data_IF_264353711245
#
_entry.id   IF_264353711245
#
_cell.length_a   1.000
_cell.length_b   1.000
_cell.length_c   1.000
_cell.angle_alpha   90.00
_cell.angle_beta   90.00
_cell.angle_gamma   90.00
#
_symmetry.space_group_name_H-M   'P 1'
#
loop_
_entity.id
_entity.type
_entity.pdbx_description
1 polymer ?
#
# COMPACT_ATOMS: atom_id res chain seq x y z
N UNK A 1 18.06 -15.76 4.64
CA UNK A 1 16.55 -16.25 4.45
C UNK A 1 15.44 -15.92 5.42
N UNK A 2 15.78 -15.60 6.52
CA UNK A 2 14.79 -15.02 7.48
C UNK A 2 14.18 -13.49 6.84
N UNK A 3 15.14 -12.79 6.75
CA UNK A 3 14.73 -11.19 6.64
C UNK A 3 13.75 -11.14 5.26
N UNK A 4 13.94 -11.95 4.47
CA UNK A 4 13.10 -12.00 3.14
C UNK A 4 11.81 -12.12 2.98
N UNK A 5 11.78 -13.22 3.97
CA UNK A 5 10.03 -14.18 4.56
C UNK A 5 9.51 -12.72 5.39
N UNK A 6 10.02 -12.10 6.37
CA UNK A 6 9.45 -11.12 6.75
C UNK A 6 9.09 -9.99 6.59
N UNK A 7 9.78 -9.36 5.46
CA UNK A 7 9.05 -8.47 4.40
C UNK A 7 8.49 -8.75 3.11
N UNK A 8 8.57 -9.94 2.95
CA UNK A 8 7.70 -10.59 1.66
C UNK A 8 6.15 -10.12 2.93
N UNK A 9 6.04 -10.93 3.65
CA UNK A 9 4.66 -11.15 5.03
C UNK A 9 4.17 -9.86 4.96
N UNK A 10 5.15 -9.03 5.43
CA UNK A 10 4.47 -7.54 5.64
C UNK A 10 4.58 -6.78 5.01
N UNK A 11 4.51 -6.99 3.68
CA UNK A 11 3.71 -5.85 2.43
C UNK A 11 2.43 -6.70 2.07
N UNK A 12 2.57 -8.10 2.20
CA UNK A 12 1.21 -8.51 1.71
C UNK A 12 0.14 -8.55 2.47
N UNK A 13 0.77 -8.38 3.82
CA UNK A 13 -0.11 -8.17 5.27
C UNK A 13 -0.71 -6.56 5.10
N UNK A 14 0.28 -6.20 4.57
CA UNK A 14 -0.34 -4.29 4.33
C UNK A 14 -1.02 -4.13 3.56
N UNK A 15 -0.53 -4.68 1.88
CA UNK A 15 -1.57 -4.44 1.29
C UNK A 15 -3.34 -5.41 1.24
N UNK A 16 -3.44 -6.54 1.86
CA UNK A 16 -4.50 -6.90 2.26
C UNK A 16 -5.47 -5.76 3.79
N UNK A 17 -4.48 -5.19 4.26
CA UNK A 17 -5.13 -4.35 4.95
C UNK A 17 -5.65 -3.27 4.39
N UNK A 18 -4.55 -2.31 3.18
CA UNK A 18 -5.64 -1.79 2.19
C UNK A 18 -6.80 -1.51 1.69
N UNK A 19 -6.76 -2.83 1.21
CA UNK A 19 -8.15 -3.69 0.90
C UNK A 19 -9.30 -3.13 2.14
N UNK A 20 -8.83 -3.97 3.23
CA UNK A 20 -9.47 -4.36 4.09
C UNK A 20 -10.54 -3.05 5.15
N UNK A 21 -9.58 -1.81 4.58
CA UNK A 21 -9.99 -0.35 5.07
C UNK A 21 -11.28 0.01 4.56
N UNK A 22 -11.09 0.11 3.32
CA UNK A 22 -12.64 0.68 2.82
C UNK A 22 -13.69 -0.20 2.58
N UNK A 23 -13.22 -1.44 2.88
CA UNK A 23 -14.10 -2.78 2.16
C UNK A 23 -15.24 -3.11 3.73
N UNK A 24 -14.23 -3.27 4.65
CA UNK A 24 -14.90 -3.91 5.95
C UNK A 24 -14.84 -3.11 7.30
N UNK A 25 -13.43 -2.38 7.38
CA UNK A 25 -13.53 -1.94 9.03
C UNK A 25 -14.05 -0.75 8.82
N UNK A 26 -13.97 -0.07 7.79
CA UNK A 26 -14.65 1.52 7.70
C UNK A 26 -15.35 1.47 6.30
N UNK A 27 -16.38 1.13 5.80
CA UNK A 27 -16.98 0.55 4.53
C UNK A 27 -17.31 1.93 3.96
N UNK A 28 -16.93 2.33 3.30
CA UNK A 28 -17.54 3.40 2.32
C UNK A 28 -18.65 3.42 1.30
N UNK A 29 -19.16 4.67 0.78
CA UNK A 29 -19.97 4.43 0.52
C UNK A 29 -20.18 3.82 -1.49
N UNK A 30 -20.44 2.55 -1.47
CA UNK A 30 -20.26 1.54 -2.98
C UNK A 30 -22.10 1.32 -3.30
N UNK A 31 -22.27 2.56 -3.84
CA UNK A 31 -23.65 2.35 -4.97
C UNK A 31 -22.97 2.22 -6.43
N UNK A 32 -23.81 1.38 -6.73
CA UNK A 32 -23.63 1.62 -8.17
C UNK A 32 -24.55 2.28 -9.35
N UNK A 33 -25.24 2.21 -8.49
CA UNK A 33 -26.83 3.54 -9.34
C UNK A 33 -26.20 5.23 -9.17
N UNK A 34 -25.81 5.60 -8.19
CA UNK A 34 -25.06 6.48 -7.90
C UNK A 34 -23.46 6.39 -7.97
N UNK A 35 -22.28 6.39 -8.96
CA UNK A 35 -21.01 6.17 -9.00
C UNK A 35 -20.22 7.92 -8.35
N UNK A 36 -20.35 7.92 -7.07
CA UNK A 36 -19.55 9.18 -6.23
C UNK A 36 -18.15 9.01 -6.48
N UNK A 37 -17.64 10.27 -5.89
CA UNK A 37 -16.28 10.24 -5.81
C UNK A 37 -15.69 8.99 -4.92
N UNK A 38 -16.57 8.67 -3.69
CA UNK A 38 -16.03 7.53 -3.10
C UNK A 38 -16.38 6.08 -3.64
N UNK A 39 -16.92 6.00 -4.49
CA UNK A 39 -17.13 4.71 -5.45
C UNK A 39 -15.45 4.25 -6.15
N UNK A 40 -15.21 5.31 -6.65
CA UNK A 40 -13.83 5.31 -7.31
C UNK A 40 -12.60 4.99 -6.37
N UNK A 41 -13.14 5.72 -5.17
CA UNK A 41 -11.58 5.60 -4.16
C UNK A 41 -11.50 4.22 -3.84
N UNK A 42 -12.73 4.17 -3.52
CA UNK A 42 -12.93 2.55 -3.23
C UNK A 42 -12.23 1.45 -4.12
N UNK A 43 -12.34 1.47 -5.38
CA UNK A 43 -12.02 0.53 -6.57
C UNK A 43 -10.69 0.80 -6.80
N UNK A 44 -10.05 2.08 -6.68
CA UNK A 44 -8.92 2.85 -7.20
C UNK A 44 -8.20 1.92 -5.41
N UNK A 45 -8.41 2.15 -4.45
CA UNK A 45 -7.85 1.81 -3.59
C UNK A 45 -7.84 -0.05 -3.74
N UNK A 46 -8.89 -0.82 -3.77
CA UNK A 46 -8.76 -1.92 -3.85
C UNK A 46 -7.46 -2.61 -5.52
N UNK A 47 -7.78 -2.10 -5.85
CA UNK A 47 -6.68 -2.43 -6.88
C UNK A 47 -5.46 -1.86 -6.60
N UNK A 48 -5.00 -0.77 -6.06
CA UNK A 48 -3.46 -0.78 -5.51
C UNK A 48 -3.18 -2.02 -4.51
N UNK A 49 -4.12 -1.71 -2.89
CA UNK A 49 -3.92 -2.91 -2.03
C UNK A 49 -3.59 -4.37 -2.73
N UNK A 50 -4.41 -4.41 -4.20
CA UNK A 50 -3.85 -6.06 -4.50
C UNK A 50 -2.73 -6.17 -5.14
N UNK A 51 -2.13 -4.73 -5.68
CA UNK A 51 -0.73 -5.12 -6.50
C UNK A 51 -0.01 -5.04 -5.49
N UNK A 52 0.02 -4.77 -4.12
CA UNK A 52 0.89 -4.30 -3.01
C UNK A 52 1.02 -5.94 -2.96
N UNK A 53 -0.17 -6.47 -2.71
CA UNK A 53 -0.10 -8.10 -1.95
C UNK A 53 0.28 -8.83 -2.66
N UNK A 54 0.65 -9.01 -4.17
CA UNK A 54 1.25 -9.56 -5.20
C UNK A 54 2.13 -8.97 -4.93
N UNK A 55 2.92 -7.69 -4.56
CA UNK A 55 4.11 -7.52 -5.24
C UNK A 55 4.72 -8.58 -3.43
N UNK A 56 4.33 -8.15 -2.50
CA UNK A 56 4.31 -9.11 -1.43
C UNK A 56 4.44 -10.51 -1.64
N UNK A 57 4.02 -11.01 -2.12
CA UNK A 57 3.82 -12.37 -2.35
C UNK A 57 4.88 -13.02 -3.72
N UNK A 58 5.37 -11.94 -4.41
CA UNK A 58 6.15 -12.29 -5.51
C UNK A 58 7.69 -12.07 -5.24
N UNK A 59 7.52 -10.99 -3.99
CA UNK A 59 8.57 -10.51 -2.88
C UNK A 59 9.41 -11.98 -2.54
N UNK A 60 8.45 -13.18 -1.81
CA UNK A 60 8.76 -14.32 -1.13
C UNK A 60 9.78 -15.52 -2.01
N UNK A 61 9.11 -15.40 -2.93
CA UNK A 61 9.70 -16.28 -4.10
C UNK A 61 10.69 -15.80 -4.53
N UNK A 62 10.97 -14.62 -5.14
CA UNK A 62 12.31 -13.88 -5.33
C UNK A 62 13.38 -13.79 -4.46
N UNK A 63 14.62 -14.46 -4.99
CA UNK A 63 16.02 -14.40 -3.46
C UNK A 63 16.73 -13.50 -4.07
N UNK A 64 16.70 -12.83 -5.51
CA UNK A 64 17.71 -11.74 -6.26
C UNK A 64 17.96 -10.51 -5.41
N UNK A 65 18.42 -9.91 -4.28
CA UNK A 65 18.67 -8.62 -3.99
C UNK A 65 18.24 -7.73 -4.70
N UNK A 66 18.64 -7.72 -6.18
CA UNK A 66 18.62 -6.58 -7.15
C UNK A 66 17.13 -6.44 -7.16
N UNK A 67 16.04 -7.76 -7.41
CA UNK A 67 14.93 -7.28 -8.03
C UNK A 67 13.92 -7.29 -6.49
N UNK A 68 14.63 -7.64 -5.68
CA UNK A 68 13.67 -7.13 -4.50
C UNK A 68 14.05 -5.32 -4.19
N UNK A 69 15.23 -4.99 -4.24
CA UNK A 69 15.26 -3.45 -4.36
C UNK A 69 14.20 -2.72 -5.36
N UNK A 70 14.00 -3.47 -6.49
CA UNK A 70 12.74 -2.88 -7.34
C UNK A 70 11.51 -2.68 -6.57
N UNK A 71 11.11 -4.01 -6.69
CA UNK A 71 9.69 -4.28 -5.81
C UNK A 71 9.70 -2.98 -4.57
N UNK A 72 10.22 -3.35 -3.60
CA UNK A 72 10.20 -2.22 -2.40
C UNK A 72 10.26 -0.95 -3.17
N UNK A 73 11.11 -0.45 -3.86
CA UNK A 73 11.11 1.37 -4.88
C UNK A 73 9.35 0.94 -5.18
N UNK A 74 9.02 0.25 -5.95
CA UNK A 74 7.71 -0.27 -6.03
C UNK A 74 6.38 0.22 -5.60
N UNK A 75 6.12 -0.94 -4.25
CA UNK A 75 5.84 -0.32 -2.94
C UNK A 75 5.97 1.13 -2.05
N UNK A 76 6.76 1.93 -2.66
CA UNK A 76 7.21 3.00 -2.01
C UNK A 76 5.93 4.17 -2.94
N UNK A 77 6.44 4.06 -4.46
CA UNK A 77 5.36 4.09 -5.09
C UNK A 77 3.84 4.67 -4.98
N UNK A 78 3.58 2.82 -4.74
CA UNK A 78 2.65 2.27 -4.17
C UNK A 78 1.96 3.22 -3.19
N UNK A 79 2.69 3.50 -2.33
CA UNK A 79 2.12 3.83 -0.84
C UNK A 79 2.16 5.01 -1.11
N UNK A 80 2.95 5.91 -1.76
CA UNK A 80 2.49 7.05 -1.68
C UNK A 80 1.14 7.58 -3.19
N UNK A 81 0.97 6.40 -4.10
CA UNK A 81 -0.35 6.32 -4.93
C UNK A 81 -1.82 6.54 -3.78
N UNK A 82 -1.72 5.21 -2.62
CA UNK A 82 -2.68 5.37 -1.71
C UNK A 82 -2.95 6.15 -0.72
N UNK A 83 -1.81 7.10 -0.33
CA UNK A 83 -1.99 8.45 0.30
C UNK A 83 -2.78 9.56 -0.52
N UNK A 84 -2.46 9.80 -2.04
CA UNK A 84 -3.09 10.21 -3.07
C UNK A 84 -4.15 10.32 -3.50
N UNK A 85 -5.22 9.29 -3.85
CA UNK A 85 -5.84 8.92 -3.86
C UNK A 85 -7.55 9.70 -3.20
N UNK A 86 -6.97 9.46 -1.80
CA UNK A 86 -8.47 9.78 -1.17
C UNK A 86 -8.25 11.15 -0.84
N UNK A 87 -6.85 11.74 -0.78
CA UNK A 87 -6.66 13.31 -0.80
C UNK A 87 -6.86 14.10 -1.30
N UNK A 88 -6.05 13.66 -3.12
CA UNK A 88 -6.01 14.95 -4.30
C UNK A 88 -6.47 14.28 -5.69
N UNK A 89 -6.53 12.47 -5.67
CA UNK A 89 -7.12 12.34 -7.43
C UNK A 89 -8.66 11.97 -7.27
N UNK A 90 -8.59 11.28 -6.56
CA UNK A 90 -10.45 11.05 -6.40
C UNK A 90 -11.89 11.68 -5.72
N UNK A 91 -10.85 11.70 -4.17
CA UNK A 91 -10.99 12.30 -2.88
C UNK A 91 -12.24 11.41 -2.55
N UNK A 92 -12.31 11.70 -1.23
CA UNK A 92 -13.35 11.20 -0.48
C UNK A 92 -14.96 12.26 -0.26
N UNK A 93 -16.23 12.05 0.10
CA UNK A 93 -17.08 12.50 -0.04
C UNK A 93 -17.19 14.07 0.53
N UNK A 94 -17.55 15.05 0.00
CA UNK A 94 -16.97 16.43 0.71
C UNK A 94 -17.78 16.80 1.89
N UNK A 95 -18.87 16.40 2.24
CA UNK A 95 -19.02 16.86 3.35
C UNK A 95 -17.96 16.15 4.85
N UNK A 96 -18.16 17.30 5.68
CA UNK A 96 -16.52 16.74 6.55
C UNK A 96 -17.07 15.64 7.73
N UNK A 97 -18.73 16.03 7.94
CA UNK A 97 -19.06 15.01 9.08
C UNK A 97 -19.52 14.11 8.55
N UNK A 98 -19.41 12.75 7.57
CA UNK A 98 -19.86 11.88 6.73
C UNK A 98 -18.75 10.97 7.37
N UNK A 99 -19.32 9.31 7.78
CA UNK A 99 -18.35 8.53 8.45
C UNK A 99 -16.99 8.38 7.65
N UNK A 100 -16.87 8.14 6.13
CA UNK A 100 -16.33 7.97 5.04
C UNK A 100 -15.60 8.75 5.28
N UNK A 101 -15.82 9.78 5.27
CA UNK A 101 -14.34 10.91 5.35
C UNK A 101 -13.44 10.98 6.59
N UNK A 102 -14.22 10.88 7.71
CA UNK A 102 -13.56 10.63 9.41
C UNK A 102 -13.23 9.80 9.71
N UNK A 103 -13.41 8.68 9.02
CA UNK A 103 -12.40 7.64 9.57
C UNK A 103 -11.80 7.04 8.62
N UNK A 104 -12.06 6.87 7.25
CA UNK A 104 -11.48 6.19 6.49
C UNK A 104 -10.27 7.02 5.82
N UNK A 105 -10.38 8.18 5.57
CA UNK A 105 -9.15 8.75 4.97
C UNK A 105 -8.23 9.30 5.93
N UNK A 106 -8.12 9.06 7.78
CA UNK A 106 -7.19 8.73 8.31
C UNK A 106 -6.25 7.48 8.55
N UNK A 107 -7.53 6.63 8.15
CA UNK A 107 -7.08 5.44 8.12
C UNK A 107 -6.19 5.15 7.11
N UNK A 108 -6.38 5.40 5.72
CA UNK A 108 -5.55 5.41 4.69
C UNK A 108 -4.09 6.41 5.04
N UNK A 109 -3.97 7.22 5.13
CA UNK A 109 -3.47 7.67 5.47
C UNK A 109 -2.27 7.62 6.67
N UNK A 110 -2.81 6.77 7.73
CA UNK A 110 -1.63 6.53 8.51
C UNK A 110 -0.97 5.17 8.03
N UNK A 111 -2.20 4.24 7.64
CA UNK A 111 -1.46 2.78 6.81
C UNK A 111 -0.59 2.88 5.58
N UNK A 112 -0.63 4.58 4.59
CA UNK A 112 0.10 4.64 3.66
C UNK A 112 1.56 5.07 4.74
N UNK A 113 1.70 5.75 5.23
CA UNK A 113 2.48 6.29 6.33
C UNK A 113 3.85 5.28 6.53
N UNK A 114 2.74 4.23 7.31
CA UNK A 114 3.59 2.96 7.45
C UNK A 114 4.49 2.41 6.56
N UNK A 115 3.56 2.40 5.80
CA UNK A 115 3.84 1.54 4.34
C UNK A 115 5.11 1.65 3.88
N UNK A 116 4.94 3.33 3.83
CA UNK A 116 6.03 4.31 3.10
C UNK A 116 7.35 4.16 3.77
N UNK A 117 7.44 4.07 5.30
CA UNK A 117 8.74 3.74 6.03
C UNK A 117 9.36 2.35 6.16
N UNK A 118 7.90 1.42 5.81
CA UNK A 118 8.53 0.62 5.75
C UNK A 118 9.37 0.24 4.17
N UNK A 119 9.01 0.48 3.46
CA UNK A 119 9.62 0.33 1.93
C UNK A 119 10.86 1.05 2.11
N UNK A 120 10.88 2.53 2.51
CA UNK A 120 12.01 3.24 2.43
C UNK A 120 12.98 2.08 3.62
N UNK A 121 12.85 1.95 4.85
CA UNK A 121 13.51 0.96 5.39
C UNK A 121 14.19 0.25 4.56
N UNK A 122 13.04 -0.97 4.08
CA UNK A 122 13.91 -1.99 3.49
C UNK A 122 14.86 -1.81 1.97
N UNK A 123 14.21 -0.52 1.61
CA UNK A 123 15.69 -0.26 0.38
C UNK A 123 17.07 -0.15 0.70
N UNK A 124 16.82 0.87 1.91
CA UNK A 124 18.40 1.13 2.77
C UNK A 124 18.77 0.47 2.92
N UNK A 125 17.96 -0.97 3.57
CA UNK A 125 18.81 -2.28 4.12
C UNK A 125 18.88 -2.84 3.08
N UNK A 126 18.14 -3.08 2.03
CA UNK A 126 18.85 -4.05 0.74
C UNK A 126 20.11 -3.30 0.23
N UNK A 127 19.89 -2.12 -0.13
CA UNK A 127 20.94 -1.55 -0.89
C UNK A 127 21.95 -1.78 0.13
N UNK A 128 22.16 -1.47 1.73
CA UNK A 128 23.38 -1.84 2.27
C UNK A 128 23.85 -3.22 2.39
N UNK A 129 23.28 -4.01 2.12
CA UNK A 129 23.70 -5.63 1.58
C UNK A 129 24.21 -5.64 0.69
N UNK A 130 23.24 -5.31 -0.67
CA UNK A 130 23.85 -5.39 -1.54
C UNK A 130 25.37 -4.32 -2.06
N UNK A 131 25.58 -3.64 -1.27
CA UNK A 131 26.76 -2.57 -1.61
C UNK A 131 28.00 -3.70 -0.43
N UNK A 132 27.99 -4.21 0.98
CA UNK A 132 28.45 -4.93 1.41
C UNK A 132 28.88 -6.45 1.05
N UNK A 133 27.75 -6.98 -0.30
CA UNK A 133 27.91 -8.06 -0.67
C UNK A 133 29.05 -8.00 -1.89
N UNK A 134 29.36 -6.33 -2.14
CA UNK A 134 29.84 -6.18 -3.48
C UNK A 134 29.09 -6.55 -4.81
N UNK A 135 29.40 -5.54 -6.12
CA UNK A 135 30.22 -5.74 -7.06
C UNK A 135 31.16 -6.98 -6.85
N UNK A 136 30.61 -7.95 -7.19
CA UNK A 136 31.19 -8.95 -7.81
C UNK A 136 30.58 -9.24 -8.87
#
# INVERSE_FOLDING_TARGET
>A
MKNRIISGLLFTLTGVLVILIPTVLFPVCDSEMMKMSCYYTKRAEIGVGALIAVIGLVSLLISDKKIRIGLAISEFFNAALVLLLPLKLTGLCKMSDMSCRVKTEPALIVISIVIFIISAAEVLFLVKQVKKDGLS
#
